data_IF_777063153671
#
_entry.id   IF_777063153671
#
_cell.length_a   1.000
_cell.length_b   1.000
_cell.length_c   1.000
_cell.angle_alpha   90.00
_cell.angle_beta   90.00
_cell.angle_gamma   90.00
#
_symmetry.space_group_name_H-M   'P 1'
#
loop_
_entity.id
_entity.type
_entity.pdbx_description
1 polymer ?
#
# COMPACT_ATOMS: atom_id res chain seq x y z
N UNK A 1 2.21 28.99 60.50
CA UNK A 1 1.33 29.38 59.79
C UNK A 1 1.84 29.04 58.52
N UNK A 2 2.57 27.84 58.05
CA UNK A 2 3.14 27.82 56.64
C UNK A 2 2.59 26.93 55.86
N UNK A 3 1.43 27.14 55.03
CA UNK A 3 0.30 26.83 54.28
C UNK A 3 0.15 27.64 53.29
N UNK A 4 0.73 28.73 52.77
CA UNK A 4 0.46 29.88 51.67
C UNK A 4 1.07 29.70 50.24
N UNK A 5 2.41 29.18 50.70
CA UNK A 5 2.89 28.38 49.44
C UNK A 5 3.02 27.22 49.15
N UNK A 6 2.13 26.42 49.24
CA UNK A 6 1.14 24.74 48.87
C UNK A 6 0.07 25.38 47.76
N UNK A 7 -0.51 26.00 48.09
CA UNK A 7 -1.90 26.50 47.26
C UNK A 7 -1.14 27.16 46.02
N UNK A 8 -0.13 27.94 46.34
CA UNK A 8 0.47 29.10 44.97
C UNK A 8 1.23 27.72 43.69
N UNK A 9 1.86 26.61 44.59
CA UNK A 9 2.59 25.55 44.16
C UNK A 9 1.20 24.30 43.07
N UNK A 10 0.33 24.54 44.23
CA UNK A 10 -0.78 23.58 43.44
C UNK A 10 -1.12 24.10 41.85
N UNK A 11 -1.20 25.65 41.92
CA UNK A 11 -2.07 26.78 41.14
C UNK A 11 -1.11 26.39 39.91
N UNK A 12 0.61 26.37 40.04
CA UNK A 12 1.74 26.44 38.82
C UNK A 12 1.15 24.78 38.46
N UNK A 13 1.14 23.40 39.16
CA UNK A 13 0.73 22.46 38.90
C UNK A 13 -0.01 22.42 37.65
N UNK A 14 -1.44 22.68 38.11
CA UNK A 14 -2.51 22.67 37.40
C UNK A 14 -2.41 23.56 35.99
N UNK A 15 -1.81 24.66 35.91
CA UNK A 15 -1.21 25.32 34.57
C UNK A 15 -0.97 24.83 33.68
N UNK A 16 0.46 23.96 34.06
CA UNK A 16 1.38 23.13 33.44
C UNK A 16 0.51 22.18 33.12
N UNK A 17 -0.22 21.42 33.74
CA UNK A 17 -1.01 20.53 33.07
C UNK A 17 -2.27 20.43 31.98
N UNK A 18 -2.62 22.34 31.73
CA UNK A 18 -3.56 22.50 30.67
C UNK A 18 -2.69 22.71 29.58
N UNK A 19 -1.56 23.58 29.85
CA UNK A 19 -0.43 23.37 29.01
C UNK A 19 0.12 22.22 27.61
N UNK A 20 0.14 21.42 29.03
CA UNK A 20 0.72 20.00 28.60
C UNK A 20 -0.51 19.15 27.99
N UNK A 21 -2.06 19.04 28.11
CA UNK A 21 -3.08 18.57 27.08
C UNK A 21 -2.64 19.60 25.83
N UNK A 22 -2.73 20.68 25.61
CA UNK A 22 -2.73 21.52 24.31
C UNK A 22 -1.88 21.62 23.70
N UNK A 23 -0.50 20.66 24.07
CA UNK A 23 0.56 20.45 23.40
C UNK A 23 0.27 18.60 22.80
N UNK A 24 -0.44 18.09 23.88
CA UNK A 24 -1.36 16.53 23.26
C UNK A 24 -1.85 17.08 22.29
N UNK A 25 -2.66 17.76 22.17
CA UNK A 25 -3.78 18.22 20.84
C UNK A 25 -2.96 18.31 19.91
N UNK A 26 -2.18 19.38 19.60
CA UNK A 26 -1.59 19.07 17.96
C UNK A 26 0.04 18.32 17.79
N UNK A 27 0.20 17.19 18.81
CA UNK A 27 0.92 15.93 18.67
C UNK A 27 -0.51 15.22 17.69
N UNK A 28 -1.68 15.21 17.70
CA UNK A 28 -2.59 14.41 17.53
C UNK A 28 -2.75 14.56 15.47
N UNK A 29 -2.47 16.11 15.66
CA UNK A 29 -2.93 16.62 14.00
C UNK A 29 -1.68 15.85 12.92
N UNK A 30 -0.15 15.69 13.67
CA UNK A 30 0.13 15.02 12.23
C UNK A 30 0.45 13.59 12.25
N UNK A 31 -0.53 12.85 12.05
CA UNK A 31 -0.91 11.99 11.49
C UNK A 31 -2.19 11.83 10.80
N UNK A 32 -2.60 13.74 9.70
CA UNK A 32 -3.59 13.30 9.10
C UNK A 32 -3.31 13.15 7.97
N UNK A 33 -3.31 11.69 7.85
CA UNK A 33 -2.88 10.59 6.36
C UNK A 33 -3.23 11.94 5.06
N UNK A 34 -2.35 11.98 4.69
CA UNK A 34 -2.46 12.62 3.49
C UNK A 34 -3.63 11.84 2.97
N UNK A 35 -4.95 12.41 2.29
CA UNK A 35 -6.05 11.96 1.87
C UNK A 35 -5.24 11.68 0.33
N UNK A 36 -4.77 10.82 -0.52
CA UNK A 36 -4.61 10.07 -1.00
C UNK A 36 -6.00 8.88 -1.17
N UNK A 37 -6.58 8.81 -2.02
CA UNK A 37 -7.63 8.05 -2.13
C UNK A 37 -6.97 6.61 -1.61
N UNK A 38 -6.63 5.98 -0.38
CA UNK A 38 -6.19 4.65 -0.03
C UNK A 38 -7.28 3.97 -0.05
N UNK A 39 -8.10 3.15 -1.16
CA UNK A 39 -9.22 2.25 -0.63
C UNK A 39 -8.27 1.25 0.79
N UNK A 40 -8.49 1.40 1.89
CA UNK A 40 -8.01 0.75 2.96
C UNK A 40 -9.04 -0.02 2.86
N UNK A 41 -9.68 -1.36 2.34
CA UNK A 41 -10.13 -2.47 2.73
C UNK A 41 -10.14 -2.93 4.09
N UNK A 42 -11.03 -2.32 4.80
CA UNK A 42 -11.29 -2.56 5.84
C UNK A 42 -12.13 -3.90 5.87
N UNK A 43 -11.82 -4.93 7.54
CA UNK A 43 -12.32 -6.48 7.42
C UNK A 43 -11.78 -7.47 6.93
N UNK A 44 -11.11 -7.72 8.23
CA UNK A 44 -10.45 -9.09 8.65
C UNK A 44 -11.08 -10.41 7.72
N UNK A 45 -11.00 -10.34 6.64
CA UNK A 45 -11.09 -11.17 5.61
C UNK A 45 -9.52 -10.84 4.85
N UNK A 46 -8.61 -11.78 4.78
CA UNK A 46 -7.98 -12.16 3.39
C UNK A 46 -8.12 -12.32 2.20
N UNK A 47 -7.39 -10.92 2.12
CA UNK A 47 -7.71 -10.01 0.41
C UNK A 47 -7.61 -11.03 -0.54
N UNK A 48 -9.01 -11.22 -1.35
CA UNK A 48 -9.63 -11.91 -2.26
C UNK A 48 -8.64 -12.18 -3.22
N UNK A 49 -7.31 -12.92 -3.88
CA UNK A 49 -6.62 -12.98 -4.71
C UNK A 49 -6.98 -12.43 -6.30
N UNK A 50 -6.26 -12.37 -6.76
CA UNK A 50 -6.38 -10.82 -7.85
C UNK A 50 -5.54 -11.69 -9.06
N UNK A 51 -6.12 -12.68 -9.48
CA UNK A 51 -5.55 -13.51 -10.62
C UNK A 51 -5.15 -12.04 -12.18
N UNK A 52 -4.02 -12.97 -12.23
CA UNK A 52 -3.23 -12.00 -13.89
C UNK A 52 -2.02 -12.46 -13.93
N UNK A 53 -1.26 -11.45 -14.81
CA UNK A 53 0.07 -11.50 -15.92
C UNK A 53 0.98 -10.85 -15.39
N UNK A 54 2.41 -11.65 -15.21
CA UNK A 54 3.36 -10.27 -14.48
C UNK A 54 4.24 -10.02 -16.09
N UNK A 55 4.83 -8.97 -15.93
CA UNK A 55 5.41 -7.96 -17.29
C UNK A 55 7.05 -7.59 -16.57
N UNK A 56 7.42 -8.27 -16.84
CA UNK A 56 9.17 -7.60 -16.24
C UNK A 56 9.78 -6.63 -17.04
N UNK A 57 10.27 -5.11 -16.53
CA UNK A 57 10.97 -4.15 -17.79
C UNK A 57 11.84 -3.84 -16.57
N UNK A 58 13.33 -3.60 -16.74
CA UNK A 58 14.01 -3.67 -15.58
C UNK A 58 13.86 -4.00 -14.60
N UNK A 59 14.06 -3.31 -13.09
CA UNK A 59 13.65 -3.84 -11.76
C UNK A 59 12.02 -3.74 -11.81
N UNK A 60 11.31 -2.70 -12.49
CA UNK A 60 10.01 -2.57 -12.21
C UNK A 60 9.14 -4.41 -13.11
N UNK A 61 8.08 -4.60 -11.88
CA UNK A 61 7.10 -5.76 -11.63
C UNK A 61 6.03 -4.76 -11.99
N UNK A 62 5.70 -4.71 -13.51
CA UNK A 62 4.07 -4.96 -13.73
C UNK A 62 3.17 -5.99 -13.55
N UNK A 63 2.07 -5.55 -13.64
CA UNK A 63 0.54 -6.56 -13.34
C UNK A 63 -0.32 -6.39 -14.05
N UNK A 64 -0.82 -7.19 -14.89
CA UNK A 64 -2.08 -7.16 -15.76
C UNK A 64 -3.14 -8.02 -15.25
N UNK A 65 -4.41 -7.58 -15.34
CA UNK A 65 -5.97 -8.28 -14.57
C UNK A 65 -5.60 -9.15 -15.42
N UNK A 66 -6.28 -10.51 -15.12
CA UNK A 66 -6.45 -11.53 -16.35
C UNK A 66 -7.71 -10.75 -17.22
N UNK A 67 -8.70 -10.60 -16.64
CA UNK A 67 -10.34 -9.52 -17.37
C UNK A 67 -9.98 -8.33 -18.34
N UNK A 68 -8.25 -8.27 -18.34
CA UNK A 68 -7.74 -7.42 -19.58
C UNK A 68 -7.10 -7.90 -20.21
N UNK A 69 -7.00 -9.17 -20.51
CA UNK A 69 -6.56 -10.46 -21.39
C UNK A 69 -7.60 -10.21 -22.01
N UNK A 70 -7.68 -10.46 -23.49
CA UNK A 70 -8.89 -10.11 -24.54
C UNK A 70 -9.07 -11.41 -25.26
N UNK A 71 -7.89 -12.36 -25.18
CA UNK A 71 -7.88 -13.27 -25.62
C UNK A 71 -6.64 -14.42 -25.93
N UNK A 72 -6.25 -15.29 -26.38
CA UNK A 72 -5.16 -16.19 -26.58
C UNK A 72 -3.86 -15.81 -27.29
N UNK A 73 -4.02 -14.69 -28.11
CA UNK A 73 -3.41 -13.77 -28.94
C UNK A 73 -2.65 -12.80 -27.74
N UNK A 74 -3.33 -12.25 -27.70
CA UNK A 74 -3.16 -10.99 -26.41
C UNK A 74 -2.09 -11.58 -25.20
N UNK A 75 -2.51 -12.85 -24.95
CA UNK A 75 -1.55 -13.59 -23.70
C UNK A 75 -0.57 -14.11 -24.24
N UNK A 76 -0.26 -14.48 -25.70
CA UNK A 76 1.16 -14.87 -26.51
C UNK A 76 1.52 -13.79 -26.71
N UNK A 77 1.79 -12.46 -26.61
CA UNK A 77 1.94 -11.13 -27.41
C UNK A 77 2.05 -10.23 -25.70
N UNK A 78 2.26 -10.66 -24.71
CA UNK A 78 1.97 -10.25 -23.58
C UNK A 78 3.58 -8.80 -23.90
N UNK A 79 4.90 -9.63 -23.90
CA UNK A 79 6.05 -8.94 -24.33
C UNK A 79 5.50 -7.36 -25.20
N UNK A 80 4.86 -7.68 -25.86
CA UNK A 80 4.72 -6.22 -26.91
C UNK A 80 3.75 -4.92 -26.08
N UNK A 81 3.22 -5.41 -25.06
CA UNK A 81 2.46 -4.70 -23.91
C UNK A 81 4.43 -3.50 -23.48
N UNK A 82 5.02 -4.42 -23.24
CA UNK A 82 6.15 -3.18 -22.76
C UNK A 82 6.87 -2.40 -23.63
N UNK A 83 6.31 -2.28 -24.81
CA UNK A 83 6.61 -1.40 -26.08
C UNK A 83 5.94 0.02 -25.45
N UNK A 84 4.68 -0.21 -25.11
CA UNK A 84 3.83 0.76 -24.41
C UNK A 84 4.48 1.85 -23.86
N UNK A 85 3.94 3.32 -23.58
CA UNK A 85 4.02 4.17 -22.59
C UNK A 85 3.97 3.85 -21.20
N UNK A 86 2.55 2.63 -20.99
CA UNK A 86 1.87 2.26 -19.83
C UNK A 86 1.87 0.70 -20.15
N UNK A 87 2.41 0.05 -20.00
CA UNK A 87 2.74 -1.72 -20.38
C UNK A 87 1.55 -2.34 -19.61
N UNK A 88 1.14 -2.28 -18.53
CA UNK A 88 0.12 -2.64 -17.63
C UNK A 88 -0.97 -1.68 -16.92
N UNK A 89 -1.98 -2.29 -16.02
CA UNK A 89 -3.11 -2.08 -15.35
C UNK A 89 -2.21 -1.09 -13.75
N UNK A 90 -1.21 -2.06 -13.31
CA UNK A 90 -0.86 -1.52 -11.85
C UNK A 90 1.08 -2.31 -11.87
N UNK A 91 1.53 -1.58 -11.31
CA UNK A 91 2.86 -1.53 -10.79
C UNK A 91 2.86 -2.88 -9.01
N UNK A 92 3.47 -3.97 -9.23
CA UNK A 92 3.66 -4.55 -7.63
C UNK A 92 5.03 -4.20 -7.20
N UNK A 93 4.58 -3.62 -5.74
CA UNK A 93 5.89 -3.25 -4.99
C UNK A 93 5.42 -4.75 -3.80
N UNK A 94 6.95 -5.12 -3.37
CA UNK A 94 6.97 -5.99 -2.54
C UNK A 94 7.81 -5.63 -1.09
N UNK A 95 7.19 -5.91 0.30
CA UNK A 95 7.92 -5.39 0.90
C UNK A 95 8.84 -6.54 1.52
N UNK A 96 9.10 -7.75 0.89
CA UNK A 96 10.20 -9.20 0.86
C UNK A 96 10.85 -8.79 -0.49
N UNK A 97 11.62 -9.03 -0.88
CA UNK A 97 12.55 -9.03 -1.89
C UNK A 97 12.51 -10.31 -2.69
N UNK A 98 12.45 -11.57 -1.22
CA UNK A 98 12.39 -12.77 -2.05
C UNK A 98 11.26 -13.05 -2.54
N UNK A 99 9.74 -12.00 -2.64
CA UNK A 99 8.54 -12.70 -3.30
C UNK A 99 8.48 -12.12 -4.95
N UNK A 100 9.63 -11.15 -5.28
CA UNK A 100 10.33 -11.31 -6.56
C UNK A 100 10.98 -12.41 -7.29
N UNK A 101 11.82 -12.94 -6.79
CA UNK A 101 12.61 -13.95 -7.02
C UNK A 101 11.82 -15.10 -7.67
N UNK A 102 12.46 -15.17 -8.98
CA UNK A 102 11.97 -16.12 -9.74
C UNK A 102 10.45 -15.65 -10.90
N UNK A 103 9.89 -14.60 -10.61
CA UNK A 103 9.21 -14.09 -11.97
C UNK A 103 9.82 -13.95 -13.32
N UNK A 104 8.97 -14.00 -13.73
CA UNK A 104 9.03 -13.84 -15.42
C UNK A 104 7.80 -13.10 -16.21
N UNK A 105 8.11 -12.81 -17.30
CA UNK A 105 7.25 -12.18 -18.09
C UNK A 105 6.35 -13.22 -18.21
N UNK A 106 5.24 -12.95 -18.42
CA UNK A 106 4.10 -14.18 -18.86
C UNK A 106 4.10 -15.04 -17.87
N UNK A 107 4.27 -14.93 -16.79
CA UNK A 107 4.17 -15.93 -15.33
C UNK A 107 2.28 -15.84 -14.98
N UNK A 108 1.70 -16.57 -15.18
CA UNK A 108 -0.40 -16.28 -14.39
C UNK A 108 -0.11 -16.28 -12.99
N UNK A 109 -0.25 -15.87 -12.45
CA UNK A 109 -0.05 -15.48 -10.75
C UNK A 109 -1.65 -14.86 -10.02
N UNK A 110 -1.83 -15.55 -8.91
CA UNK A 110 -2.97 -15.22 -8.10
C UNK A 110 -2.02 -13.93 -7.04
N UNK A 111 -2.28 -13.09 -6.64
CA UNK A 111 -1.68 -11.80 -5.84
C UNK A 111 -2.63 -11.45 -4.61
N UNK A 112 -2.00 -11.62 -3.50
CA UNK A 112 -2.79 -11.30 -2.52
C UNK A 112 -2.56 -9.45 -2.11
N UNK A 113 -3.06 -9.12 -1.59
CA UNK A 113 -2.43 -7.80 -0.92
C UNK A 113 -3.13 -6.48 -0.35
N UNK A 114 -2.26 -5.58 0.87
CA UNK A 114 -2.69 -5.10 1.67
C UNK A 114 -3.65 -3.98 1.48
N UNK A 115 -2.76 -3.22 0.09
CA UNK A 115 -3.40 -2.01 -0.19
C UNK A 115 -3.35 -1.51 -1.78
N UNK A 116 -4.24 -0.66 -2.65
CA UNK A 116 -3.91 -0.27 -3.84
C UNK A 116 -4.00 1.29 -3.91
N UNK A 117 -3.17 1.81 -4.13
CA UNK A 117 -2.85 3.44 -4.35
C UNK A 117 -3.73 3.54 -5.69
N UNK A 118 -4.44 4.71 -5.38
CA UNK A 118 -4.85 4.85 -6.89
C UNK A 118 -4.06 5.77 -7.32
N UNK A 119 -3.72 5.49 -9.12
CA UNK A 119 -2.33 6.24 -9.78
C UNK A 119 -2.82 5.50 -11.37
N UNK A 120 -2.03 5.94 -12.16
CA UNK A 120 -2.46 5.24 -13.81
C UNK A 120 -0.55 4.93 -14.01
N UNK A 121 -0.25 4.05 -14.32
CA UNK A 121 -0.80 2.72 -13.62
C UNK A 121 -0.86 2.89 -11.94
N UNK A 122 -1.65 1.74 -11.28
CA UNK A 122 -1.79 1.63 -10.15
C UNK A 122 -0.37 1.16 -9.55
N UNK A 123 -0.74 1.15 -8.06
CA UNK A 123 0.38 1.15 -7.29
C UNK A 123 -0.02 -0.15 -6.37
N UNK A 124 -0.02 -1.58 -6.31
CA UNK A 124 -0.33 -2.52 -5.44
C UNK A 124 0.59 -3.21 -4.43
N UNK A 125 0.43 -2.67 -2.90
CA UNK A 125 1.50 -3.24 -2.21
C UNK A 125 1.12 -5.00 -1.91
N UNK A 126 1.74 -5.91 -2.26
CA UNK A 126 1.89 -7.17 -2.49
C UNK A 126 2.04 -7.81 -1.43
N UNK A 127 1.31 -8.94 -0.50
CA UNK A 127 1.46 -9.38 0.58
C UNK A 127 1.87 -11.15 0.43
N UNK A 128 1.72 -11.53 -0.26
CA UNK A 128 1.74 -13.09 -1.06
C UNK A 128 1.72 -13.14 -2.47
N UNK A 129 2.23 -13.58 -2.96
CA UNK A 129 2.08 -13.70 -4.79
C UNK A 129 2.42 -15.42 -5.14
N UNK A 130 1.53 -15.93 -6.02
CA UNK A 130 1.43 -17.73 -6.02
C UNK A 130 1.18 -17.57 -7.27
N UNK A 131 2.38 -18.48 -8.22
CA UNK A 131 2.20 -18.58 -9.96
C UNK A 131 1.05 -20.34 -9.84
N UNK A 132 0.19 -19.78 -10.89
CA UNK A 132 -0.32 -20.60 -11.40
C UNK A 132 -0.37 -21.46 -12.32
N UNK A 133 0.32 -22.99 -12.32
CA UNK A 133 0.41 -23.39 -13.06
C UNK A 133 -0.82 -23.72 -14.11
N UNK A 134 -0.60 -23.35 -15.50
CA UNK A 134 -1.68 -23.72 -16.62
C UNK A 134 -1.38 -25.42 -17.16
#
# INVERSE_FOLDING_TARGET
MKMKNSINFVGIIIVFLIIFMIVLTWKIDTNSELTRSTMKTSNSAVSKGIDGYILLKGDTVYFIEEKHIKDAYDRKHLEERLKRKIPADAILHFNNASIEKGLQTGDKVEIWYSEILESYPAKIQVTKIEKIQD
#
